data_IF_139832516392
#
_entry.id   IF_139832516392
#
_cell.length_a   1.000
_cell.length_b   1.000
_cell.length_c   1.000
_cell.angle_alpha   90.00
_cell.angle_beta   90.00
_cell.angle_gamma   90.00
#
_symmetry.space_group_name_H-M   'P 1'
#
loop_
_entity.id
_entity.type
_entity.pdbx_description
1 polymer ?
#
# COMPACT_ATOMS: atom_id res chain seq x y z
N UNK A 1 9.28 62.41 23.73
CA UNK A 1 8.82 60.61 24.25
C UNK A 1 8.43 60.26 23.15
N UNK A 2 7.47 61.05 22.50
CA UNK A 2 6.31 61.12 21.47
C UNK A 2 7.05 60.14 20.06
N UNK A 3 8.04 60.67 19.59
CA UNK A 3 8.83 60.30 18.71
C UNK A 3 9.61 59.25 18.64
N UNK A 4 9.87 58.74 20.22
CA UNK A 4 10.68 57.34 20.40
C UNK A 4 9.77 56.37 20.60
N UNK A 5 8.94 56.32 20.94
CA UNK A 5 7.61 55.08 20.93
C UNK A 5 6.93 55.12 19.39
N UNK A 6 6.85 55.90 18.76
CA UNK A 6 6.47 55.86 16.97
C UNK A 6 7.54 55.08 16.60
N UNK A 7 9.53 55.47 16.49
CA UNK A 7 10.06 54.45 16.16
C UNK A 7 10.22 53.14 16.34
N UNK A 8 9.65 52.70 17.26
CA UNK A 8 9.87 51.43 18.26
C UNK A 8 8.67 50.65 17.82
N UNK A 9 7.43 51.07 17.18
CA UNK A 9 6.06 50.49 16.65
C UNK A 9 6.85 50.67 15.79
N UNK A 10 7.38 51.07 14.51
CA UNK A 10 8.06 50.96 13.11
C UNK A 10 9.23 50.08 13.15
N UNK A 11 9.44 49.52 13.85
CA UNK A 11 10.82 48.60 14.06
C UNK A 11 9.96 47.34 14.66
N UNK A 12 9.10 47.30 15.78
CA UNK A 12 8.58 45.56 15.61
C UNK A 12 7.22 45.61 15.02
N UNK A 13 6.59 46.67 14.08
CA UNK A 13 5.72 46.11 13.00
C UNK A 13 6.97 45.56 11.41
N UNK A 14 8.08 46.06 11.71
CA UNK A 14 9.18 45.78 10.68
C UNK A 14 9.02 44.16 10.72
N UNK A 15 9.67 44.04 11.90
CA UNK A 15 9.86 42.69 12.33
C UNK A 15 9.26 41.16 12.17
N UNK A 16 7.74 41.36 12.02
CA UNK A 16 5.85 40.95 12.12
C UNK A 16 6.36 40.27 10.53
N UNK A 17 6.82 41.34 9.65
CA UNK A 17 6.55 40.62 8.24
C UNK A 17 7.69 39.73 7.50
N UNK A 18 9.27 39.32 8.60
CA UNK A 18 10.12 38.47 8.22
C UNK A 18 9.72 37.19 8.37
N UNK A 19 8.81 36.82 9.32
CA UNK A 19 8.31 35.82 9.60
C UNK A 19 7.76 34.80 7.99
N UNK A 20 7.49 34.68 7.36
CA UNK A 20 7.28 33.97 5.98
C UNK A 20 8.72 33.41 5.23
N UNK A 21 9.02 32.86 6.32
CA UNK A 21 10.22 31.47 5.99
C UNK A 21 9.32 30.32 5.27
N UNK A 22 9.02 30.75 4.01
CA UNK A 22 8.53 29.48 3.15
C UNK A 22 9.41 28.67 3.19
N UNK A 23 9.57 27.35 3.86
CA UNK A 23 10.29 26.62 3.89
C UNK A 23 10.49 25.69 2.13
N UNK A 24 11.17 25.56 1.37
CA UNK A 24 11.28 25.09 -0.06
C UNK A 24 10.65 23.92 0.21
N UNK A 25 9.54 23.48 -0.12
CA UNK A 25 8.99 22.58 -0.17
C UNK A 25 10.02 21.54 -0.83
N UNK A 26 10.81 20.44 -0.17
CA UNK A 26 11.85 19.66 -0.29
C UNK A 26 10.96 18.52 -1.41
N UNK A 27 11.02 18.96 -2.79
CA UNK A 27 10.95 18.55 -3.94
C UNK A 27 11.19 17.07 -3.16
N UNK A 28 9.79 16.20 -3.09
CA UNK A 28 9.47 14.90 -3.22
C UNK A 28 10.18 14.23 -4.70
N UNK A 29 11.19 13.81 -4.32
CA UNK A 29 11.92 12.58 -5.35
C UNK A 29 11.38 11.75 -5.27
N UNK A 30 10.34 11.65 -6.67
CA UNK A 30 9.13 10.51 -6.86
C UNK A 30 10.34 9.37 -6.11
N UNK A 31 10.01 8.66 -4.98
CA UNK A 31 11.64 7.53 -4.43
C UNK A 31 10.63 6.88 -5.74
N UNK A 32 11.84 6.16 -6.03
CA UNK A 32 11.24 5.02 -7.01
C UNK A 32 11.09 3.68 -6.04
N UNK A 33 9.80 3.63 -5.82
CA UNK A 33 9.46 2.44 -4.77
C UNK A 33 10.09 1.51 -5.32
N UNK A 34 10.94 0.85 -4.32
CA UNK A 34 11.55 -0.53 -4.53
C UNK A 34 10.54 -1.58 -4.77
N UNK A 35 10.32 -2.42 -5.41
CA UNK A 35 9.22 -3.70 -5.85
C UNK A 35 9.88 -4.73 -4.22
N UNK A 36 8.27 -4.98 -3.91
CA UNK A 36 8.07 -5.59 -1.96
C UNK A 36 8.59 -7.52 -2.84
N UNK A 37 9.46 -7.65 -2.45
CA UNK A 37 10.04 -9.36 -2.87
C UNK A 37 9.76 -10.33 -1.32
N UNK A 38 8.57 -10.78 -2.00
CA UNK A 38 7.85 -12.20 -1.04
C UNK A 38 8.51 -13.20 -1.68
N UNK A 39 9.63 -13.49 -1.13
CA UNK A 39 10.03 -15.14 -0.93
C UNK A 39 10.17 -15.89 0.03
N UNK A 40 10.61 -17.38 -0.30
CA UNK A 40 10.97 -18.36 0.26
C UNK A 40 11.78 -18.79 -0.43
N UNK A 41 13.16 -18.94 -0.07
CA UNK A 41 14.33 -19.04 -0.47
C UNK A 41 15.02 -20.63 -0.53
N UNK A 42 14.04 -21.49 0.57
CA UNK A 42 14.19 -22.44 0.66
C UNK A 42 13.67 -23.72 0.12
N UNK A 43 12.13 -22.80 -0.68
CA UNK A 43 11.24 -23.40 -1.77
C UNK A 43 11.38 -22.49 -3.03
N UNK A 44 12.80 -22.23 -3.42
CA UNK A 44 13.09 -21.56 -4.88
C UNK A 44 11.57 -20.45 -4.86
N UNK A 45 10.54 -20.25 -4.09
CA UNK A 45 9.29 -19.48 -4.51
C UNK A 45 9.63 -17.68 -4.22
N UNK A 46 9.29 -16.78 -5.28
CA UNK A 46 9.47 -15.88 -5.37
C UNK A 46 7.95 -14.50 -5.99
N UNK A 47 7.67 -13.97 -5.37
CA UNK A 47 6.58 -13.22 -6.17
C UNK A 47 7.15 -11.30 -5.90
N UNK A 48 7.46 -11.21 -6.93
CA UNK A 48 7.75 -9.60 -6.90
C UNK A 48 6.71 -8.56 -7.48
N UNK A 49 5.76 -7.48 -5.94
CA UNK A 49 5.44 -6.87 -5.89
C UNK A 49 5.40 -5.58 -6.48
N UNK A 50 5.64 -4.98 -7.75
CA UNK A 50 5.74 -3.73 -7.62
C UNK A 50 4.63 -2.80 -7.64
N UNK A 51 3.65 -2.61 -6.90
CA UNK A 51 2.64 -2.16 -7.19
C UNK A 51 2.73 -0.48 -6.17
N UNK A 52 3.03 0.82 -6.77
CA UNK A 52 2.87 1.81 -5.83
C UNK A 52 2.23 1.84 -4.46
N UNK A 53 2.94 2.32 -3.38
CA UNK A 53 2.21 2.36 -2.23
C UNK A 53 2.21 1.17 -0.81
N UNK A 54 1.85 0.34 -1.83
CA UNK A 54 2.63 -0.99 -1.22
C UNK A 54 3.53 -1.11 0.13
N UNK A 55 4.86 -0.68 -0.12
CA UNK A 55 5.92 -0.55 1.17
C UNK A 55 4.99 0.66 2.06
N UNK A 56 4.64 1.68 1.23
CA UNK A 56 3.89 2.51 2.62
C UNK A 56 2.81 1.73 3.53
N UNK A 57 2.15 1.07 2.99
CA UNK A 57 1.01 0.61 3.80
C UNK A 57 1.78 -0.64 4.53
N UNK A 58 2.41 -1.37 4.32
CA UNK A 58 3.08 -2.33 4.92
C UNK A 58 3.22 -1.93 6.53
N UNK A 59 3.92 -0.58 6.02
CA UNK A 59 5.19 -0.08 7.03
C UNK A 59 4.21 1.11 8.13
N UNK A 60 2.86 1.40 7.47
CA UNK A 60 1.72 2.45 8.38
C UNK A 60 0.86 2.15 8.57
N UNK A 61 -0.03 0.74 7.76
CA UNK A 61 -1.48 0.23 8.34
C UNK A 61 -1.52 -0.87 7.98
N UNK A 62 -0.33 -1.43 7.96
CA UNK A 62 -0.74 -3.41 8.13
C UNK A 62 -0.39 -3.43 9.34
N UNK A 63 -0.71 -4.21 10.27
CA UNK A 63 -1.00 -4.64 11.68
C UNK A 63 0.60 -5.40 11.67
N UNK A 64 1.01 -5.98 13.01
CA UNK A 64 2.59 -6.51 12.92
C UNK A 64 2.54 -8.03 12.86
N UNK A 65 2.94 -8.66 12.04
CA UNK A 65 3.55 -9.87 11.83
C UNK A 65 2.99 -11.05 12.65
N UNK A 66 3.10 -10.67 13.84
CA UNK A 66 2.64 -11.74 14.80
C UNK A 66 1.10 -11.46 14.86
N UNK A 67 0.03 -10.18 14.81
CA UNK A 67 -0.44 -10.27 15.10
C UNK A 67 -1.49 -11.73 14.43
N UNK A 68 -2.02 -11.83 13.27
CA UNK A 68 -2.50 -12.98 12.71
C UNK A 68 -1.68 -14.65 13.08
N UNK A 69 -2.15 -15.68 13.20
CA UNK A 69 -1.86 -17.23 13.14
C UNK A 69 -1.52 -17.46 11.40
N UNK A 70 -0.48 -17.82 11.60
CA UNK A 70 0.00 -18.43 10.19
C UNK A 70 -1.57 -19.52 9.29
N UNK A 71 -2.29 -20.18 10.40
CA UNK A 71 -3.44 -20.70 9.74
C UNK A 71 -4.04 -19.76 9.10
N UNK A 72 -4.75 -18.68 9.59
CA UNK A 72 -5.72 -17.36 9.08
C UNK A 72 -5.37 -16.92 8.06
N UNK A 73 -3.87 -16.62 8.08
CA UNK A 73 -2.99 -15.98 6.74
C UNK A 73 -3.42 -16.75 5.46
N UNK A 74 -2.40 -18.57 5.71
CA UNK A 74 -3.11 -19.44 4.56
C UNK A 74 -4.31 -19.61 4.52
N UNK A 75 -5.12 -19.74 5.51
CA UNK A 75 -6.76 -19.97 4.91
C UNK A 75 -7.47 -18.63 4.15
N UNK A 76 -7.21 -17.07 4.10
CA UNK A 76 -7.16 -15.75 3.78
C UNK A 76 -6.69 -15.92 2.36
N UNK A 77 -5.47 -16.36 2.33
CA UNK A 77 -4.90 -16.29 1.06
C UNK A 77 -5.06 -17.35 0.05
N UNK A 78 -5.65 -18.38 0.26
CA UNK A 78 -5.98 -19.28 -0.40
C UNK A 78 -7.32 -18.83 -0.76
N UNK A 79 -8.28 -18.36 -0.45
CA UNK A 79 -9.29 -17.67 -1.12
C UNK A 79 -9.13 -16.45 -1.67
N UNK A 80 -8.23 -15.39 -1.34
CA UNK A 80 -8.14 -14.31 -2.18
C UNK A 80 -7.24 -14.61 -3.69
N UNK A 81 -6.03 -15.71 -3.85
CA UNK A 81 -5.22 -16.13 -4.85
C UNK A 81 -6.84 -16.54 -5.74
N UNK A 82 -7.16 -17.48 -5.34
CA UNK A 82 -8.18 -18.28 -6.45
C UNK A 82 -9.30 -16.99 -6.56
N UNK A 83 -9.95 -15.96 -5.88
CA UNK A 83 -10.16 -15.00 -6.29
C UNK A 83 -10.07 -14.26 -7.55
N UNK A 84 -8.42 -13.84 -7.28
CA UNK A 84 -7.33 -12.96 -8.12
C UNK A 84 -7.16 -14.05 -9.38
N UNK A 85 -6.88 -15.30 -9.21
CA UNK A 85 -6.58 -15.75 -10.38
C UNK A 85 -7.81 -15.85 -11.19
N UNK A 86 -8.84 -16.30 -10.85
CA UNK A 86 -10.55 -16.28 -11.75
C UNK A 86 -10.19 -14.89 -12.09
N UNK A 87 -10.05 -13.82 -11.68
CA UNK A 87 -10.43 -12.73 -12.58
C UNK A 87 -9.02 -12.43 -13.51
N UNK A 88 -7.68 -12.68 -13.26
CA UNK A 88 -7.03 -12.54 -14.13
C UNK A 88 -7.35 -13.83 -15.27
N UNK A 89 -7.62 -14.58 -15.49
CA UNK A 89 -7.92 -15.51 -16.31
C UNK A 89 -9.30 -15.23 -17.23
N UNK A 90 -9.47 -14.03 -16.83
CA UNK A 90 -11.03 -13.24 -17.44
C UNK A 90 -10.51 -11.97 -17.66
N UNK A 91 -9.68 -11.76 -18.51
CA UNK A 91 -9.81 -10.20 -19.02
C UNK A 91 -10.84 -9.34 -19.49
N UNK A 92 -11.80 -9.87 -20.26
CA UNK A 92 -12.61 -9.76 -20.82
C UNK A 92 -14.20 -9.11 -19.95
N UNK A 93 -13.78 -9.65 -18.72
CA UNK A 93 -14.85 -9.48 -17.83
C UNK A 93 -14.25 -8.20 -16.41
N UNK A 94 -13.41 -8.55 -16.46
CA UNK A 94 -12.26 -7.61 -15.11
C UNK A 94 -11.22 -7.24 -15.71
N UNK A 95 -11.00 -5.74 -14.56
CA UNK A 95 -9.76 -5.03 -15.35
C UNK A 95 -8.63 -5.65 -15.34
N UNK A 96 -7.86 -5.53 -16.58
CA UNK A 96 -6.72 -6.49 -16.66
C UNK A 96 -5.40 -5.85 -16.38
N UNK A 97 -5.43 -4.31 -15.86
CA UNK A 97 -4.52 -3.62 -15.31
C UNK A 97 -4.75 -3.68 -14.02
N UNK A 98 -5.71 -4.03 -13.38
CA UNK A 98 -5.48 -4.65 -11.70
C UNK A 98 -5.35 -6.22 -11.81
N UNK A 99 -5.62 -7.19 -12.85
CA UNK A 99 -4.89 -8.53 -12.29
C UNK A 99 -4.45 -9.15 -13.71
N UNK A 100 -3.64 -8.07 -13.49
CA UNK A 100 -2.19 -8.80 -14.42
C UNK A 100 -1.81 -9.80 -14.75
N UNK A 101 -1.35 -10.14 -13.69
CA UNK A 101 -0.54 -11.67 -13.61
C UNK A 101 -1.19 -12.60 -12.39
N UNK A 102 -1.70 -14.21 -13.03
CA UNK A 102 -1.71 -15.00 -12.07
C UNK A 102 -0.82 -15.07 -11.44
N UNK A 103 -1.11 -15.27 -9.75
CA UNK A 103 -0.83 -15.83 -8.31
C UNK A 103 0.02 -16.87 -8.30
N UNK A 104 1.34 -17.52 -8.46
CA UNK A 104 1.23 -19.04 -8.65
C UNK A 104 1.49 -18.96 -6.69
N UNK A 105 0.52 -19.75 -6.05
CA UNK A 105 0.37 -20.04 -4.29
C UNK A 105 -0.32 -21.65 -4.54
N UNK A 106 -0.11 -22.42 -3.84
CA UNK A 106 -0.33 -23.92 -3.54
C UNK A 106 -0.46 -23.69 -2.00
N UNK A 107 -2.11 -23.85 -2.05
CA UNK A 107 -2.21 -24.64 -0.56
C UNK A 107 -1.28 -25.79 -0.09
N UNK A 108 -1.19 -26.29 -0.79
CA UNK A 108 -0.20 -27.80 -0.25
C UNK A 108 1.41 -27.13 0.28
N UNK A 109 1.61 -26.22 -0.04
CA UNK A 109 3.29 -25.49 0.27
C UNK A 109 2.94 -24.75 1.43
N UNK A 110 3.80 -24.82 1.96
CA UNK A 110 4.20 -24.62 3.27
C UNK A 110 5.11 -23.54 3.19
N UNK A 111 4.77 -22.09 3.10
CA UNK A 111 5.18 -21.16 2.94
C UNK A 111 6.22 -19.69 3.88
N UNK A 112 5.25 -20.69 5.24
CA UNK A 112 5.99 -19.66 6.42
C UNK A 112 5.12 -18.58 6.44
N UNK A 113 5.57 -17.86 7.55
CA UNK A 113 4.59 -17.06 8.34
C UNK A 113 4.66 -15.42 7.51
N UNK A 114 6.34 -15.01 6.68
CA UNK A 114 6.60 -13.77 6.10
C UNK A 114 5.87 -14.17 4.95
N UNK A 115 5.83 -15.06 4.04
CA UNK A 115 5.21 -15.00 2.62
C UNK A 115 3.53 -15.11 2.85
N UNK A 116 3.41 -15.95 3.72
CA UNK A 116 2.00 -15.61 4.16
C UNK A 116 1.46 -13.90 4.56
N UNK A 117 2.32 -13.58 5.38
CA UNK A 117 1.65 -11.96 6.07
C UNK A 117 2.05 -11.27 4.88
N UNK A 118 3.10 -11.02 4.07
CA UNK A 118 3.02 -10.25 3.05
C UNK A 118 2.35 -10.11 1.89
N UNK A 119 1.83 -11.76 1.32
CA UNK A 119 0.69 -11.91 0.72
C UNK A 119 -0.39 -11.32 0.74
N UNK A 120 -0.49 -11.61 2.09
CA UNK A 120 -1.91 -11.26 2.66
C UNK A 120 -2.08 -9.67 3.05
N UNK A 121 -1.09 -9.38 3.33
CA UNK A 121 -1.32 -7.54 3.39
C UNK A 121 -1.20 -7.46 1.67
N UNK A 122 -0.98 -7.56 0.82
CA UNK A 122 -0.89 -7.14 -0.96
C UNK A 122 -1.99 -7.39 -1.00
N UNK A 123 -2.76 -8.32 -1.11
CA UNK A 123 -4.34 -8.37 -0.92
C UNK A 123 -5.38 -7.42 0.24
N UNK A 124 -5.35 -7.47 1.24
CA UNK A 124 -5.75 -5.64 1.66
C UNK A 124 -5.45 -4.58 1.07
N UNK A 125 -4.52 -4.45 0.46
CA UNK A 125 -3.91 -3.04 0.53
C UNK A 125 -4.58 -3.09 -1.07
N UNK A 126 -4.38 -4.26 -2.05
CA UNK A 126 -5.35 -3.88 -3.76
C UNK A 126 -6.35 -3.84 -3.31
N UNK A 127 -7.50 -4.74 -2.17
CA UNK A 127 -8.82 -4.29 -1.98
C UNK A 127 -9.25 -3.25 -1.99
N UNK A 128 -8.16 -2.06 -1.03
CA UNK A 128 -8.57 -0.89 -0.41
C UNK A 128 -8.48 0.06 -1.82
N UNK A 129 -7.04 -0.20 -2.59
CA UNK A 129 -6.68 1.16 -3.55
C UNK A 129 -7.62 0.88 -4.77
N UNK A 130 -7.74 -0.80 -5.10
CA UNK A 130 -9.30 -0.46 -6.12
C UNK A 130 -10.40 -0.55 -6.24
N UNK A 131 -10.40 -0.78 -4.93
CA UNK A 131 -11.95 -1.21 -4.46
C UNK A 131 -12.46 -2.28 -4.86
N UNK A 132 -11.94 -3.21 -5.11
CA UNK A 132 -12.34 -4.86 -4.97
C UNK A 132 -12.70 -5.54 -4.22
N UNK A 133 -13.10 -6.96 -4.08
CA UNK A 133 -13.63 -7.90 -2.72
C UNK A 133 -13.37 -8.97 -3.34
N UNK A 134 -12.44 -9.60 -2.62
CA UNK A 134 -11.70 -11.25 -2.88
C UNK A 134 -12.45 -12.05 -1.62
N UNK A 135 -13.14 -11.28 -1.12
CA UNK A 135 -13.65 -12.42 0.25
C UNK A 135 -14.52 -13.86 -0.18
N UNK A 136 -14.44 -14.06 -1.58
CA UNK A 136 -15.61 -15.04 -2.49
C UNK A 136 -16.90 -15.24 -2.44
N UNK A 137 -17.27 -13.45 -1.73
CA UNK A 137 -18.84 -13.26 -2.13
C UNK A 137 -18.94 -13.07 -3.52
N UNK A 138 -20.15 -13.85 -3.70
CA UNK A 138 -20.69 -13.36 -5.43
C UNK A 138 -20.74 -12.11 -6.12
N UNK A 139 -20.23 -10.81 -5.66
CA UNK A 139 -20.59 -9.61 -5.54
C UNK A 139 -19.12 -9.26 -6.86
N UNK A 140 -19.61 -9.07 -8.24
CA UNK A 140 -19.41 -8.09 -8.87
C UNK A 140 -19.44 -6.99 -8.31
N UNK A 141 -18.38 -6.44 -7.71
CA UNK A 141 -18.16 -5.02 -8.02
C UNK A 141 -19.05 -4.25 -8.96
N UNK A 142 -19.81 -3.30 -8.49
CA UNK A 142 -20.28 -2.53 -9.38
C UNK A 142 -19.06 -1.60 -10.22
N UNK A 143 -19.14 -1.53 -11.33
CA UNK A 143 -18.52 -1.12 -12.37
C UNK A 143 -18.78 0.56 -11.96
N UNK A 144 -18.20 1.36 -10.74
CA UNK A 144 -18.35 2.68 -10.88
C UNK A 144 -17.75 3.42 -12.65
N UNK A 145 -18.68 3.57 -13.56
CA UNK A 145 -18.70 4.61 -14.93
C UNK A 145 -18.34 5.43 -14.23
#
# INVERSE_FOLDING_TARGET
>A
MKCLFQFLRLIILGILIISCSSSPLKNSRKQKEEPVIISNDSLEYEIIILDVGFTLYLNTVAKPENYYSLNYLENKNNIYVTNWNLRALNPSKFNSSIYENSIDYSPQIRYGLEVNYKLFNYFQFAQQKYKIRLDGGSGLSPSFK
#
